data_IF_759447443678
#
_entry.id   IF_759447443678
#
_cell.length_a   1.000
_cell.length_b   1.000
_cell.length_c   1.000
_cell.angle_alpha   90.00
_cell.angle_beta   90.00
_cell.angle_gamma   90.00
#
_symmetry.space_group_name_H-M   'P 1'
#
loop_
_entity.id
_entity.type
_entity.pdbx_description
1 polymer ?
#
# COMPACT_ATOMS: atom_id res chain seq x y z
N UNK A 1 -10.37 -50.80 16.68
CA UNK A 1 -10.16 -49.47 16.87
C UNK A 1 -9.65 -48.70 16.00
N UNK A 2 -10.16 -47.62 16.32
CA UNK A 2 -9.46 -46.70 15.12
C UNK A 2 -10.08 -46.41 13.47
N UNK A 3 -10.50 -45.64 13.29
CA UNK A 3 -10.98 -44.84 11.64
C UNK A 3 -9.94 -43.61 11.68
N UNK A 4 -9.95 -43.26 10.00
CA UNK A 4 -9.26 -42.12 9.87
C UNK A 4 -8.69 -42.40 8.84
N UNK A 5 -8.89 -42.51 7.35
CA UNK A 5 -9.65 -41.39 6.37
C UNK A 5 -9.02 -40.08 6.35
N UNK A 6 -8.15 -39.53 5.49
CA UNK A 6 -8.40 -39.61 4.28
C UNK A 6 -7.05 -39.02 3.25
N UNK A 7 -7.52 -39.49 2.13
CA UNK A 7 -6.89 -39.14 1.19
C UNK A 7 -7.40 -37.66 0.28
N UNK A 8 -6.54 -37.20 0.40
CA UNK A 8 -6.09 -36.26 -1.45
C UNK A 8 -4.44 -35.56 -1.56
N UNK A 9 -3.80 -36.08 -2.53
CA UNK A 9 -4.34 -35.66 -3.89
C UNK A 9 -2.90 -33.86 -3.78
N UNK A 10 -1.49 -34.44 -3.80
CA UNK A 10 -0.62 -33.59 -4.48
C UNK A 10 -1.46 -32.89 -6.00
N UNK A 11 -1.59 -32.59 -6.89
CA UNK A 11 -1.85 -32.12 -8.01
C UNK A 11 -1.36 -30.69 -8.01
N UNK A 12 0.26 -31.17 -9.02
CA UNK A 12 1.16 -30.57 -9.65
C UNK A 12 0.55 -30.14 -10.94
N UNK A 13 0.02 -29.32 -10.81
CA UNK A 13 -0.98 -28.75 -12.29
C UNK A 13 0.14 -27.80 -12.81
N UNK A 14 1.12 -27.86 -13.35
CA UNK A 14 2.53 -28.07 -14.27
C UNK A 14 2.21 -27.35 -15.32
N UNK A 15 1.92 -26.37 -16.35
CA UNK A 15 1.53 -26.05 -17.90
C UNK A 15 0.81 -25.98 -18.34
N UNK A 16 0.19 -24.90 -18.50
CA UNK A 16 -0.10 -24.44 -20.24
C UNK A 16 -0.45 -22.99 -20.15
N UNK A 17 0.31 -22.12 -20.15
CA UNK A 17 0.37 -21.03 -20.78
C UNK A 17 1.89 -20.66 -21.27
N UNK A 18 1.93 -21.17 -22.23
CA UNK A 18 2.95 -20.67 -23.44
C UNK A 18 3.50 -19.02 -23.22
N UNK A 19 4.99 -18.96 -22.34
CA UNK A 19 5.52 -17.81 -23.13
C UNK A 19 5.19 -16.81 -23.71
N UNK A 20 4.74 -15.82 -23.29
CA UNK A 20 4.60 -14.33 -23.51
C UNK A 20 5.26 -13.41 -22.19
N UNK A 21 6.58 -13.34 -21.52
CA UNK A 21 7.22 -12.32 -20.77
C UNK A 21 6.20 -11.19 -21.57
N UNK A 22 6.23 -10.33 -20.09
CA UNK A 22 5.65 -9.27 -20.30
C UNK A 22 6.89 -8.18 -21.43
N UNK A 23 6.15 -8.04 -22.30
CA UNK A 23 7.53 -7.24 -23.29
C UNK A 23 7.77 -6.03 -23.05
N UNK A 24 8.98 -5.75 -22.22
CA UNK A 24 9.59 -4.91 -21.40
C UNK A 24 9.31 -3.45 -22.41
N UNK A 25 8.43 -2.92 -22.39
CA UNK A 25 8.01 -1.49 -22.65
C UNK A 25 8.70 -0.83 -22.19
N UNK A 26 9.99 0.16 -22.91
CA UNK A 26 10.54 1.36 -22.35
C UNK A 26 9.50 2.20 -21.98
N UNK A 27 8.80 2.26 -20.91
CA UNK A 27 8.33 3.28 -20.79
C UNK A 27 8.95 4.69 -20.99
N UNK A 28 8.49 5.40 -21.58
CA UNK A 28 9.28 6.47 -21.64
C UNK A 28 9.52 7.30 -20.15
N UNK A 29 10.71 7.45 -20.13
CA UNK A 29 11.32 8.28 -18.54
C UNK A 29 9.89 9.79 -18.74
N UNK A 30 9.03 9.42 -18.10
CA UNK A 30 7.82 10.20 -17.92
C UNK A 30 8.39 10.51 -16.25
N UNK A 31 9.06 11.44 -16.35
CA UNK A 31 10.24 12.39 -15.04
C UNK A 31 9.84 11.63 -13.66
N UNK A 32 11.02 11.58 -12.76
CA UNK A 32 10.24 11.46 -11.64
C UNK A 32 10.12 12.59 -11.34
N UNK A 33 10.33 14.07 -11.95
CA UNK A 33 9.96 15.26 -11.46
C UNK A 33 8.53 15.72 -10.57
N UNK A 34 7.55 14.59 -10.50
CA UNK A 34 5.97 15.12 -10.25
C UNK A 34 5.88 14.75 -8.84
N UNK A 35 6.79 14.43 -7.81
CA UNK A 35 6.49 14.39 -6.79
C UNK A 35 6.93 15.16 -5.56
N UNK A 36 7.30 16.13 -5.91
CA UNK A 36 7.68 17.36 -5.41
C UNK A 36 7.24 18.26 -3.92
N UNK A 37 5.64 17.77 -4.37
CA UNK A 37 4.93 18.54 -3.08
C UNK A 37 4.40 17.80 -2.04
N UNK A 38 4.87 18.68 -0.77
CA UNK A 38 4.38 18.04 0.39
C UNK A 38 2.89 18.01 0.54
N UNK A 39 2.23 16.49 1.09
CA UNK A 39 0.98 16.58 1.63
C UNK A 39 0.28 17.80 1.82
N UNK A 40 -0.98 18.55 1.90
CA UNK A 40 -1.00 19.84 2.04
C UNK A 40 -2.67 18.77 2.76
N UNK A 41 -3.01 19.50 4.41
CA UNK A 41 -4.22 19.57 4.47
C UNK A 41 -4.97 20.72 5.31
N UNK A 42 -5.89 20.82 4.67
CA UNK A 42 -7.03 22.13 5.37
C UNK A 42 -8.32 22.17 5.99
N UNK A 43 -8.57 23.21 6.56
CA UNK A 43 -9.77 22.61 7.08
C UNK A 43 -11.15 22.64 6.46
N UNK A 44 -12.22 22.07 7.09
CA UNK A 44 -13.25 21.39 5.78
C UNK A 44 -14.62 22.05 6.24
N UNK A 45 -15.42 22.64 5.49
CA UNK A 45 -16.57 22.99 5.69
C UNK A 45 -17.92 21.74 5.68
N UNK A 46 -17.01 20.61 4.97
CA UNK A 46 -18.39 19.67 4.66
C UNK A 46 -18.81 19.16 5.81
N UNK A 47 -20.10 19.37 6.02
CA UNK A 47 -20.93 19.09 7.27
C UNK A 47 -20.96 17.26 7.49
N UNK A 48 -21.64 17.12 8.79
CA UNK A 48 -21.72 15.47 9.03
C UNK A 48 -22.45 14.75 8.21
N UNK A 49 -22.18 13.45 8.09
CA UNK A 49 -22.91 12.71 7.13
C UNK A 49 -23.30 10.91 7.98
N UNK A 50 -24.45 10.35 7.47
CA UNK A 50 -24.29 9.19 7.75
C UNK A 50 -23.98 8.61 6.75
N UNK A 51 -23.60 7.25 7.20
CA UNK A 51 -22.30 6.22 6.30
C UNK A 51 -22.34 4.94 6.86
N UNK A 52 -23.10 3.95 6.21
CA UNK A 52 -22.97 2.45 6.51
C UNK A 52 -23.47 2.31 8.22
N UNK A 53 -24.31 3.22 8.56
CA UNK A 53 -24.56 3.35 10.12
C UNK A 53 -23.91 3.90 10.66
N UNK A 54 -22.51 4.47 10.31
CA UNK A 54 -21.76 5.67 11.04
C UNK A 54 -22.27 6.95 10.78
N UNK A 55 -21.94 7.70 12.05
CA UNK A 55 -21.84 8.89 11.57
C UNK A 55 -20.67 9.70 11.46
N UNK A 56 -20.26 10.29 10.18
CA UNK A 56 -18.55 10.52 9.91
C UNK A 56 -19.17 12.19 10.30
N UNK A 57 -17.92 12.73 10.81
CA UNK A 57 -17.68 14.27 11.39
C UNK A 57 -16.29 14.57 10.37
N UNK A 58 -16.36 15.38 9.06
CA UNK A 58 -15.32 15.64 8.44
C UNK A 58 -14.31 16.62 9.50
N UNK A 59 -13.23 16.25 9.26
CA UNK A 59 -12.11 17.02 10.27
C UNK A 59 -10.79 17.96 9.28
N UNK A 60 -10.94 17.37 8.40
CA UNK A 60 -10.04 18.10 7.03
C UNK A 60 -10.14 17.79 5.70
N UNK A 61 -10.00 18.40 4.68
CA UNK A 61 -9.67 18.07 3.64
C UNK A 61 -7.63 17.82 3.28
N UNK A 62 -7.52 16.33 2.54
CA UNK A 62 -6.28 16.07 2.20
C UNK A 62 -6.14 16.28 0.82
N UNK A 63 -4.78 16.87 0.26
CA UNK A 63 -4.40 16.80 -1.42
C UNK A 63 -2.74 16.33 -0.78
N UNK A 64 -2.69 15.01 -1.66
CA UNK A 64 -1.19 14.51 -1.84
C UNK A 64 -1.14 13.82 -3.10
N UNK A 65 0.01 13.84 -3.44
CA UNK A 65 0.53 13.63 -4.59
C UNK A 65 1.81 12.95 -3.90
N UNK A 66 1.46 11.05 -4.18
CA UNK A 66 2.69 10.59 -3.19
C UNK A 66 2.71 8.90 -3.86
N UNK A 67 3.58 8.35 -3.84
CA UNK A 67 4.23 6.83 -4.47
C UNK A 67 3.47 6.05 -3.83
N UNK A 68 2.76 4.79 -3.94
CA UNK A 68 2.03 3.81 -3.11
C UNK A 68 3.69 2.56 -2.96
N UNK A 69 3.98 3.17 -1.68
CA UNK A 69 4.99 2.18 -1.44
C UNK A 69 4.51 0.51 -0.46
N UNK A 70 3.45 0.84 -0.17
CA UNK A 70 2.66 -0.66 0.58
C UNK A 70 1.38 -0.39 0.29
N UNK A 71 0.51 -1.48 1.03
CA UNK A 71 -1.00 -1.81 1.13
C UNK A 71 -1.11 -2.79 1.62
N UNK A 72 -2.22 -2.28 2.58
CA UNK A 72 -3.05 -3.48 3.55
C UNK A 72 -3.81 -3.37 3.46
N UNK A 73 -4.88 -4.46 3.51
CA UNK A 73 -6.35 -4.99 3.31
C UNK A 73 -6.82 -5.47 4.83
N UNK A 74 -7.77 -4.92 4.97
CA UNK A 74 -8.57 -4.67 6.47
C UNK A 74 -9.97 -5.55 5.94
N UNK A 75 -10.26 -6.64 6.95
CA UNK A 75 -12.06 -7.38 6.46
C UNK A 75 -12.23 -7.53 7.91
N UNK A 76 -11.74 -7.77 9.18
CA UNK A 76 -12.04 -8.61 10.40
C UNK A 76 -12.53 -7.29 11.70
N UNK A 77 -11.94 -5.97 11.49
CA UNK A 77 -12.19 -5.27 12.64
C UNK A 77 -13.34 -4.19 11.88
N UNK A 78 -13.96 -3.64 12.98
CA UNK A 78 -14.88 -2.90 12.88
C UNK A 78 -14.30 -1.86 12.14
N UNK A 79 -13.58 -1.48 12.24
CA UNK A 79 -13.35 0.10 11.53
C UNK A 79 -12.57 -0.10 9.85
N UNK A 80 -12.63 -1.40 9.71
CA UNK A 80 -12.67 -1.83 8.21
C UNK A 80 -14.26 -1.05 7.09
N UNK A 81 -15.19 -1.61 8.16
CA UNK A 81 -16.67 -1.05 7.26
C UNK A 81 -16.12 0.51 7.01
N UNK A 82 -15.33 1.14 7.49
CA UNK A 82 -14.84 2.19 6.84
C UNK A 82 -13.72 2.78 6.03
N UNK A 83 -12.71 2.15 6.61
CA UNK A 83 -11.40 2.25 6.31
C UNK A 83 -10.65 0.83 5.62
N UNK A 84 -10.74 -0.41 4.32
CA UNK A 84 -10.85 -1.11 4.42
C UNK A 84 -9.56 -1.27 3.29
N UNK A 85 -8.66 -0.41 3.48
CA UNK A 85 -7.52 -0.17 2.74
C UNK A 85 -6.71 0.98 3.50
N UNK A 86 -5.58 0.39 3.87
CA UNK A 86 -4.32 1.56 4.19
C UNK A 86 -2.97 1.60 3.26
N UNK A 87 -2.61 2.39 3.25
CA UNK A 87 -1.83 3.11 1.94
C UNK A 87 -0.13 3.58 2.79
N UNK A 88 0.52 2.74 2.61
CA UNK A 88 2.00 3.76 2.89
C UNK A 88 2.31 4.48 1.52
N UNK A 89 2.38 5.77 2.01
CA UNK A 89 3.04 6.64 0.86
C UNK A 89 4.16 7.58 1.31
N UNK A 90 4.61 7.30 -0.26
CA UNK A 90 5.82 7.61 -0.24
C UNK A 90 5.82 9.33 -1.05
N UNK A 91 6.51 10.22 -0.76
CA UNK A 91 6.57 11.94 -1.24
C UNK A 91 7.90 12.27 -1.35
N UNK A 92 7.99 13.60 -2.20
CA UNK A 92 9.71 13.90 -2.27
C UNK A 92 10.41 12.96 -2.59
N UNK A 93 11.83 12.64 -1.89
CA UNK A 93 12.66 11.90 -2.17
C UNK A 93 12.12 10.34 -2.29
N UNK A 94 11.42 10.16 -1.14
CA UNK A 94 10.39 8.85 -0.38
C UNK A 94 9.92 8.40 -1.86
N UNK A 95 9.89 8.70 -2.64
CA UNK A 95 8.89 8.86 -4.17
C UNK A 95 10.41 8.30 -4.81
N UNK A 96 11.15 8.18 -4.98
CA UNK A 96 12.20 7.85 -5.66
C UNK A 96 12.56 6.17 -5.63
N UNK A 97 12.40 5.55 -6.18
CA UNK A 97 12.80 3.99 -6.61
C UNK A 97 14.32 4.01 -5.63
N UNK A 98 15.35 4.65 -6.40
CA UNK A 98 16.16 4.44 -5.52
C UNK A 98 16.31 4.64 -3.80
N UNK A 99 15.74 5.42 -3.26
CA UNK A 99 15.38 5.73 -1.86
C UNK A 99 14.56 4.47 -1.67
N UNK A 100 13.27 4.33 -1.57
CA UNK A 100 12.18 3.54 -1.52
C UNK A 100 12.77 1.62 -1.35
N UNK A 101 13.46 1.34 -2.75
CA UNK A 101 13.69 0.50 -2.84
C UNK A 101 14.92 -0.53 -1.78
N UNK A 102 15.44 0.18 -1.27
CA UNK A 102 16.43 -0.33 -0.31
C UNK A 102 15.53 -0.26 1.05
N UNK A 103 14.78 -0.13 1.33
CA UNK A 103 13.71 -0.12 2.31
C UNK A 103 12.68 -1.72 2.81
N UNK A 104 12.59 -2.32 3.86
CA UNK A 104 11.86 -2.89 4.16
C UNK A 104 10.86 -2.33 4.95
N UNK A 105 9.81 -2.77 3.75
CA UNK A 105 8.27 -1.70 4.80
C UNK A 105 7.00 -2.52 4.91
N UNK A 106 7.04 -2.85 6.19
CA UNK A 106 5.70 -3.87 6.90
C UNK A 106 4.54 -2.81 6.61
N UNK A 107 3.53 -3.83 6.88
CA UNK A 107 2.25 -2.83 7.24
C UNK A 107 1.39 -3.80 7.87
N UNK A 108 0.67 -3.13 8.94
CA UNK A 108 -0.16 -4.11 10.33
C UNK A 108 -0.63 -3.62 11.16
N UNK A 109 -1.95 -3.57 12.05
CA UNK A 109 -2.67 -3.27 13.02
C UNK A 109 -2.83 -1.49 12.37
N UNK A 110 -3.57 -0.99 11.60
CA UNK A 110 -3.33 0.17 10.39
C UNK A 110 -1.99 1.08 11.24
N UNK A 111 -1.02 0.29 11.02
CA UNK A 111 0.57 1.17 11.43
C UNK A 111 1.25 0.99 10.09
N UNK A 112 2.06 1.45 9.51
CA UNK A 112 3.37 0.97 8.66
C UNK A 112 4.24 0.90 9.58
N UNK A 113 5.60 0.02 9.51
CA UNK A 113 6.97 0.15 9.85
C UNK A 113 8.00 -0.07 8.96
N UNK A 114 9.09 0.62 9.06
CA UNK A 114 10.23 0.58 7.84
C UNK A 114 11.63 0.59 8.35
N UNK A 115 11.86 -0.09 7.99
CA UNK A 115 13.37 -0.72 8.46
C UNK A 115 14.55 -0.13 7.26
N UNK A 116 15.95 -0.33 7.56
CA UNK A 116 16.97 -0.79 6.21
C UNK A 116 18.32 -0.68 6.94
N UNK A 117 19.17 -1.67 6.39
CA UNK A 117 20.28 -2.44 6.30
C UNK A 117 21.25 -1.74 6.92
N UNK A 118 21.62 -0.22 6.32
CA UNK A 118 23.10 -0.40 5.94
C UNK A 118 22.88 1.25 6.48
N UNK A 119 22.67 2.49 6.07
CA UNK A 119 22.76 3.52 6.16
C UNK A 119 21.18 3.99 5.75
N UNK A 120 20.60 4.69 6.37
CA UNK A 120 19.65 5.41 6.24
C UNK A 120 19.56 5.92 4.69
N UNK A 121 18.21 5.65 4.10
CA UNK A 121 17.52 5.95 2.26
C UNK A 121 18.24 7.64 2.33
N UNK A 122 17.89 8.32 3.48
CA UNK A 122 17.65 9.43 3.56
C UNK A 122 18.81 9.92 4.53
N UNK A 123 20.04 10.73 4.41
CA UNK A 123 20.72 10.91 5.10
C UNK A 123 19.99 11.76 6.48
N UNK A 124 20.42 11.84 7.48
CA UNK A 124 19.71 12.64 8.71
C UNK A 124 20.63 13.99 8.48
N UNK A 125 19.97 15.38 8.38
CA UNK A 125 20.61 16.93 8.39
C UNK A 125 20.55 17.02 10.11
#
# INVERSE_FOLDING_TARGET
VGAALCVAFFGIEAARTSLQGPKAVSAPAVQVQVLAQSPVQTPTNKAAFAFEGYQIRPLAQFAVRARVLGREDYRMDKEADLSPIDLALGWKQMADPAVYGPLNITQGGRWYRYSWKDQPPIALQ
#
